data_IF_728174991210
#
_entry.id   IF_728174991210
#
_cell.length_a   1.000
_cell.length_b   1.000
_cell.length_c   1.000
_cell.angle_alpha   90.00
_cell.angle_beta   90.00
_cell.angle_gamma   90.00
#
_symmetry.space_group_name_H-M   'P 1'
#
loop_
_entity.id
_entity.type
_entity.pdbx_description
1 polymer ?
#
# COMPACT_ATOMS: atom_id res chain seq x y z
N UNK A 1 30.78 -13.35 19.74
CA UNK A 1 31.28 -12.19 19.65
C UNK A 1 33.14 -12.06 18.19
N UNK A 2 33.28 -13.41 18.37
CA UNK A 2 34.25 -13.91 17.31
C UNK A 2 33.43 -13.74 16.05
N UNK A 3 32.64 -14.42 15.83
CA UNK A 3 31.72 -14.58 14.42
C UNK A 3 31.45 -13.74 14.12
N UNK A 4 30.93 -12.07 14.60
CA UNK A 4 31.06 -10.95 14.24
C UNK A 4 32.22 -10.09 13.63
N UNK A 5 33.21 -10.47 14.07
CA UNK A 5 34.78 -10.22 13.42
C UNK A 5 35.12 -10.96 12.54
N UNK A 6 34.64 -12.28 12.16
CA UNK A 6 34.79 -12.94 11.09
C UNK A 6 33.64 -12.59 9.80
N UNK A 7 32.63 -12.30 9.88
CA UNK A 7 31.96 -11.43 9.09
C UNK A 7 31.99 -10.22 8.16
N UNK A 8 32.52 -9.57 9.76
CA UNK A 8 33.62 -8.09 8.96
C UNK A 8 34.70 -8.15 8.11
N UNK A 9 35.18 -9.64 8.24
CA UNK A 9 36.85 -9.74 7.59
C UNK A 9 35.92 -10.20 6.19
N UNK A 10 34.79 -11.08 5.94
CA UNK A 10 34.36 -12.11 5.08
C UNK A 10 34.05 -10.54 3.72
N UNK A 11 33.75 -9.64 4.38
CA UNK A 11 33.11 -8.46 3.24
C UNK A 11 34.19 -7.71 3.02
N UNK A 12 35.59 -8.09 3.73
CA UNK A 12 36.60 -7.01 2.92
C UNK A 12 37.25 -8.25 1.64
N UNK A 13 36.96 -9.48 1.69
CA UNK A 13 37.75 -9.77 0.59
C UNK A 13 36.71 -9.98 -0.93
N UNK A 14 35.83 -9.30 -0.86
CA UNK A 14 34.91 -9.23 -1.99
C UNK A 14 35.26 -7.78 -2.45
N UNK A 15 36.61 -7.39 -2.40
CA UNK A 15 36.84 -5.91 -2.96
C UNK A 15 37.06 -6.07 -4.60
N UNK A 16 35.95 -6.26 -5.35
CA UNK A 16 36.15 -5.29 -6.43
C UNK A 16 36.28 -3.61 -6.38
N UNK A 17 36.47 -3.15 -5.66
CA UNK A 17 36.49 -1.51 -5.21
C UNK A 17 37.92 -0.93 -4.62
N UNK A 18 38.02 0.58 -5.14
CA UNK A 18 39.45 0.53 -4.95
C UNK A 18 39.23 1.39 -3.78
N UNK A 19 40.60 1.46 -2.55
CA UNK A 19 40.58 1.54 -1.51
C UNK A 19 40.11 3.12 -1.40
N UNK A 20 40.33 4.12 -2.29
CA UNK A 20 39.87 5.56 -2.34
C UNK A 20 38.62 5.41 -2.06
N UNK A 21 37.76 4.72 -2.85
CA UNK A 21 36.03 4.37 -3.02
C UNK A 21 35.58 4.12 -1.84
N UNK A 22 36.16 3.20 -1.10
CA UNK A 22 35.93 2.58 -0.06
C UNK A 22 36.39 3.53 0.98
N UNK A 23 36.60 4.56 1.31
CA UNK A 23 36.86 5.48 2.20
C UNK A 23 35.72 6.58 2.10
N UNK A 24 35.59 6.83 0.12
CA UNK A 24 34.49 7.84 0.26
C UNK A 24 33.56 7.62 0.38
N UNK A 25 33.25 5.92 0.47
CA UNK A 25 31.43 5.50 1.16
C UNK A 25 31.82 5.83 2.39
N UNK A 26 32.59 5.37 3.11
CA UNK A 26 32.82 5.44 4.57
C UNK A 26 32.09 6.79 5.10
N UNK A 27 32.64 8.19 4.57
CA UNK A 27 32.25 8.90 4.97
C UNK A 27 30.99 9.88 4.28
N UNK A 28 30.50 9.37 3.14
CA UNK A 28 28.96 9.22 2.91
C UNK A 28 28.07 8.82 3.09
N UNK A 29 28.64 7.87 3.94
CA UNK A 29 27.16 7.06 4.98
C UNK A 29 26.63 7.48 6.20
N UNK A 30 27.87 8.29 7.10
CA UNK A 30 27.11 9.34 8.31
C UNK A 30 25.92 10.36 7.49
N UNK A 31 26.33 11.07 6.37
CA UNK A 31 25.19 12.09 6.03
C UNK A 31 24.42 11.91 5.67
N UNK A 32 23.16 11.89 6.24
CA UNK A 32 21.83 11.78 5.89
C UNK A 32 21.41 13.50 5.70
N UNK A 33 20.13 12.86 4.81
CA UNK A 33 19.37 14.19 4.34
C UNK A 33 18.02 13.30 4.85
N UNK A 34 17.60 14.34 5.56
CA UNK A 34 15.55 14.24 5.95
C UNK A 34 14.80 15.00 5.16
N UNK A 35 13.60 14.25 4.33
CA UNK A 35 12.96 15.02 3.94
C UNK A 35 11.58 14.74 4.12
N UNK A 36 10.91 15.92 4.55
CA UNK A 36 9.93 15.96 5.14
C UNK A 36 8.39 16.32 4.26
N UNK A 37 7.19 14.65 3.52
CA UNK A 37 6.84 14.75 2.61
C UNK A 37 5.28 14.67 3.33
N UNK A 38 4.10 15.60 2.69
CA UNK A 38 3.04 15.58 3.09
C UNK A 38 2.10 14.59 2.27
N UNK A 39 1.35 13.91 3.16
CA UNK A 39 0.53 12.83 2.39
C UNK A 39 -0.61 13.44 2.60
N UNK A 40 -1.94 13.43 2.11
CA UNK A 40 -3.32 13.65 2.55
C UNK A 40 -3.69 11.78 2.26
N UNK A 41 -4.11 11.47 3.58
CA UNK A 41 -4.85 9.76 3.14
C UNK A 41 -6.53 10.24 4.20
N UNK A 42 -7.14 9.15 3.47
CA UNK A 42 -8.70 9.08 3.65
C UNK A 42 -8.71 8.27 4.61
N UNK A 43 -9.19 8.06 5.47
CA UNK A 43 -9.33 6.70 6.64
C UNK A 43 -10.79 7.05 7.19
N UNK A 44 -11.25 5.18 6.81
CA UNK A 44 -12.11 5.54 6.95
C UNK A 44 -12.75 3.10 7.21
N UNK A 45 -14.08 3.28 7.59
CA UNK A 45 -14.59 1.73 7.82
C UNK A 45 -15.31 2.03 6.25
N UNK A 46 -15.23 0.70 5.86
CA UNK A 46 -15.89 0.43 4.40
C UNK A 46 -17.41 0.10 4.64
N UNK A 47 -18.50 0.93 4.31
CA UNK A 47 -19.81 -0.16 4.59
C UNK A 47 -19.85 -1.16 3.39
N UNK A 48 -19.85 -0.25 2.05
CA UNK A 48 -20.24 -1.18 0.85
C UNK A 48 -19.14 -0.43 -0.11
N UNK A 49 -18.94 -1.79 -0.87
CA UNK A 49 -18.03 -1.89 -2.22
C UNK A 49 -19.02 -2.42 -3.44
N UNK A 50 -19.27 -1.24 -4.79
CA UNK A 50 -19.84 -1.49 -5.96
C UNK A 50 -18.82 -1.28 -6.66
N UNK A 51 -18.56 -2.37 -7.55
CA UNK A 51 -17.40 -2.36 -8.83
C UNK A 51 -18.24 -3.10 -9.68
N UNK A 52 -18.19 -2.16 -10.36
CA UNK A 52 -18.89 -2.29 -11.96
C UNK A 52 -18.14 -3.04 -12.84
N UNK A 53 -17.84 -3.81 -12.88
CA UNK A 53 -16.90 -4.49 -14.50
C UNK A 53 -17.87 -3.91 -15.56
N UNK A 54 -17.63 -3.12 -16.09
CA UNK A 54 -18.05 -2.53 -17.50
C UNK A 54 -17.50 -3.41 -18.52
N UNK A 55 -18.15 -4.95 -18.62
CA UNK A 55 -17.73 -6.05 -20.10
C UNK A 55 -18.19 -5.13 -21.12
N UNK A 56 -17.46 -4.40 -21.76
CA UNK A 56 -18.39 -4.44 -22.68
C UNK A 56 -17.80 -5.52 -23.99
N UNK A 57 -18.40 -6.38 -23.97
CA UNK A 57 -17.96 -7.83 -24.96
C UNK A 57 -18.71 -6.80 -26.29
N UNK A 58 -17.47 -6.48 -27.13
CA UNK A 58 -17.68 -5.67 -28.40
C UNK A 58 -18.22 -7.81 -29.04
N UNK A 59 -19.23 -7.85 -28.86
CA UNK A 59 -20.18 -8.29 -29.70
C UNK A 59 -20.39 -7.62 -31.19
N UNK A 60 -18.84 -8.04 -31.90
CA UNK A 60 -18.54 -8.10 -33.13
C UNK A 60 -18.51 -9.15 -33.83
N UNK A 61 -19.37 -10.01 -33.88
CA UNK A 61 -19.47 -11.28 -34.81
C UNK A 61 -19.23 -12.42 -32.78
N UNK A 62 -20.68 -13.10 -33.16
CA UNK A 62 -20.79 -14.22 -32.12
C UNK A 62 -19.65 -15.09 -32.20
N UNK A 63 -18.95 -15.49 -31.34
CA UNK A 63 -18.70 -16.83 -30.77
C UNK A 63 -18.21 -16.63 -29.66
N UNK A 64 -18.92 -17.60 -28.67
CA UNK A 64 -18.32 -18.30 -27.29
C UNK A 64 -17.07 -17.77 -27.14
N UNK A 65 -16.89 -17.07 -26.49
CA UNK A 65 -15.52 -16.81 -25.38
C UNK A 65 -15.10 -17.43 -23.62
N UNK A 66 -14.70 -18.30 -23.91
CA UNK A 66 -14.59 -19.00 -22.43
C UNK A 66 -14.13 -17.88 -21.65
N UNK A 67 -14.86 -18.32 -20.53
CA UNK A 67 -14.34 -17.20 -19.11
C UNK A 67 -12.93 -17.17 -18.84
N UNK A 68 -12.29 -16.78 -19.39
CA UNK A 68 -10.91 -16.62 -18.93
C UNK A 68 -10.11 -15.97 -20.12
N UNK A 69 -10.35 -14.28 -20.11
CA UNK A 69 -9.17 -13.36 -20.74
C UNK A 69 -9.89 -12.42 -21.21
N UNK A 70 -11.16 -11.43 -20.37
CA UNK A 70 -11.82 -10.52 -20.82
C UNK A 70 -10.79 -9.41 -20.31
N UNK A 71 -10.41 -8.19 -21.02
CA UNK A 71 -9.21 -7.29 -21.20
C UNK A 71 -10.30 -6.41 -20.90
N UNK A 72 -10.32 -6.10 -19.40
CA UNK A 72 -11.48 -4.90 -18.62
C UNK A 72 -11.14 -3.47 -19.55
N UNK A 73 -11.71 -3.42 -20.38
CA UNK A 73 -11.69 -1.96 -20.61
C UNK A 73 -12.75 -0.85 -19.64
N UNK A 74 -12.18 -0.81 -18.77
CA UNK A 74 -12.27 -0.22 -17.85
C UNK A 74 -13.32 -0.39 -16.41
N UNK A 75 -12.46 -0.74 -15.75
CA UNK A 75 -13.27 -1.01 -14.04
C UNK A 75 -13.38 0.38 -13.81
N UNK A 76 -14.56 0.64 -13.39
CA UNK A 76 -15.37 2.15 -12.64
C UNK A 76 -16.17 1.32 -10.94
N UNK A 77 -16.02 2.02 -9.84
CA UNK A 77 -16.69 1.51 -8.89
C UNK A 77 -16.65 2.35 -7.64
N UNK A 78 -17.77 2.27 -6.74
CA UNK A 78 -18.38 3.06 -5.96
C UNK A 78 -17.92 2.66 -4.43
N UNK A 79 -17.17 3.28 -3.86
CA UNK A 79 -17.03 3.11 -1.79
C UNK A 79 -17.66 3.57 -1.18
N UNK A 80 -18.06 3.02 -0.58
CA UNK A 80 -18.99 4.07 0.48
C UNK A 80 -17.94 4.15 1.93
N UNK A 81 -17.48 5.04 2.16
CA UNK A 81 -16.54 5.13 3.85
C UNK A 81 -17.61 5.80 4.62
N UNK A 82 -17.39 5.17 5.67
CA UNK A 82 -18.21 5.68 7.37
C UNK A 82 -16.62 6.12 8.48
N UNK A 83 -17.14 7.17 8.26
CA UNK A 83 -16.27 7.55 10.10
C UNK A 83 -17.45 7.94 11.33
N UNK A 84 -17.27 8.01 12.32
CA UNK A 84 -18.30 7.97 13.54
C UNK A 84 -18.76 9.35 13.19
N UNK A 85 -18.21 10.26 12.69
CA UNK A 85 -18.89 12.17 12.21
C UNK A 85 -19.50 11.88 11.07
N UNK A 86 -18.74 11.12 9.80
CA UNK A 86 -19.00 11.56 8.24
C UNK A 86 -19.72 10.17 7.70
N UNK A 87 -20.34 10.10 6.71
CA UNK A 87 -20.10 9.15 5.38
C UNK A 87 -20.05 9.75 4.42
N UNK A 88 -19.26 9.28 3.37
CA UNK A 88 -18.90 9.08 2.17
C UNK A 88 -18.67 8.60 1.02
N UNK A 89 -19.49 8.59 -0.11
CA UNK A 89 -19.74 7.77 -1.46
C UNK A 89 -18.10 8.44 -1.93
N UNK A 90 -17.31 7.55 -2.22
CA UNK A 90 -16.15 7.96 -3.40
C UNK A 90 -16.34 6.78 -4.70
N UNK A 91 -15.67 7.58 -5.77
CA UNK A 91 -15.40 7.27 -6.88
C UNK A 91 -14.52 6.02 -6.83
N UNK A 92 -13.93 5.02 -7.60
CA UNK A 92 -12.60 4.54 -7.21
C UNK A 92 -12.07 3.95 -9.07
N UNK A 93 -11.01 4.30 -9.07
CA UNK A 93 -10.39 4.24 -10.78
C UNK A 93 -10.22 2.91 -10.69
N UNK A 94 -9.87 2.55 -11.99
CA UNK A 94 -8.95 1.05 -12.32
C UNK A 94 -8.01 0.67 -11.47
N UNK A 95 -7.44 1.44 -11.11
CA UNK A 95 -5.71 1.32 -10.30
C UNK A 95 -6.17 0.56 -8.64
N UNK A 96 -7.40 1.44 -8.45
CA UNK A 96 -7.58 1.32 -7.03
C UNK A 96 -8.68 0.48 -6.75
N UNK A 97 -9.51 0.02 -7.62
CA UNK A 97 -10.11 -1.35 -7.80
C UNK A 97 -9.32 -2.77 -7.84
N UNK A 98 -8.02 -2.72 -8.42
CA UNK A 98 -6.91 -3.63 -8.41
C UNK A 98 -6.09 -4.13 -7.81
N UNK A 99 -6.13 -2.46 -6.60
CA UNK A 99 -5.65 -2.70 -5.43
C UNK A 99 -6.41 -3.14 -4.15
N UNK A 100 -7.69 -2.68 -4.19
CA UNK A 100 -8.66 -3.99 -3.49
C UNK A 100 -9.09 -5.05 -3.57
N UNK A 101 -8.38 -5.57 -4.74
CA UNK A 101 -9.11 -7.32 -5.95
C UNK A 101 -7.52 -7.75 -4.88
N UNK A 102 -6.43 -7.34 -5.08
CA UNK A 102 -5.28 -8.19 -4.75
C UNK A 102 -5.19 -9.01 -3.42
N UNK A 103 -5.58 -10.36 -3.57
CA UNK A 103 -5.29 -11.22 -2.51
C UNK A 103 -4.79 -10.99 -1.25
N UNK A 104 -3.82 -10.30 -1.07
CA UNK A 104 -3.19 -9.91 -0.13
C UNK A 104 -4.50 -9.35 1.07
N UNK A 105 -4.81 -8.02 0.38
CA UNK A 105 -5.63 -6.99 0.67
C UNK A 105 -6.74 -6.86 0.19
N UNK A 106 -7.31 -8.39 0.36
CA UNK A 106 -8.83 -8.60 -0.24
C UNK A 106 -10.04 -7.28 1.18
N UNK A 107 -10.06 -6.37 0.64
CA UNK A 107 -11.29 -5.19 1.12
C UNK A 107 -12.72 -5.98 0.86
N UNK A 108 -13.14 -5.77 2.68
CA UNK A 108 -14.59 -6.52 2.40
C UNK A 108 -15.07 -5.24 3.31
N UNK A 109 -16.47 -4.94 2.93
CA UNK A 109 -17.22 -4.20 3.31
C UNK A 109 -17.06 -4.87 5.11
N UNK A 110 -16.67 -3.50 6.13
CA UNK A 110 -16.52 -3.55 7.79
C UNK A 110 -15.32 -3.93 7.74
N UNK A 111 -14.41 -3.55 7.11
CA UNK A 111 -12.89 -3.61 6.54
C UNK A 111 -12.29 -1.74 7.33
N UNK A 112 -11.62 -1.44 8.10
CA UNK A 112 -10.94 0.15 8.24
C UNK A 112 -10.21 -0.22 7.56
N UNK A 113 -9.85 0.81 6.67
CA UNK A 113 -9.14 0.95 5.29
C UNK A 113 -8.43 2.36 5.22
N UNK A 114 -7.10 2.94 4.60
CA UNK A 114 -6.48 3.82 4.67
C UNK A 114 -6.04 4.31 3.17
N UNK A 115 -6.46 4.90 2.53
CA UNK A 115 -6.36 5.39 1.33
C UNK A 115 -5.23 6.20 1.26
N UNK A 116 -3.95 6.44 0.62
CA UNK A 116 -3.71 7.24 0.00
C UNK A 116 -3.92 7.95 -1.27
N UNK A 117 -4.00 9.10 -1.44
CA UNK A 117 -4.47 10.07 -2.69
C UNK A 117 -3.58 9.83 -3.53
N UNK A 118 -2.61 10.73 -3.03
CA UNK A 118 -1.60 10.85 -4.07
C UNK A 118 -0.60 9.48 -4.86
N UNK A 119 -0.50 8.47 -3.79
CA UNK A 119 0.08 6.90 -4.12
C UNK A 119 -1.05 5.78 -4.28
N UNK A 120 -2.06 6.15 -4.35
CA UNK A 120 -3.56 5.39 -5.02
C UNK A 120 -3.24 3.87 -4.27
N UNK A 121 -2.56 3.88 -3.16
CA UNK A 121 -2.30 2.84 -2.55
C UNK A 121 -3.28 2.61 -1.59
N UNK A 122 -4.51 1.49 -1.25
CA UNK A 122 -5.33 0.65 -0.50
C UNK A 122 -4.19 0.23 0.53
N UNK A 123 -4.48 0.23 2.11
CA UNK A 123 -4.16 -0.36 3.05
C UNK A 123 -4.92 -0.79 3.97
N UNK A 124 -5.20 -2.29 4.37
CA UNK A 124 -6.05 -2.89 5.34
C UNK A 124 -5.74 -2.74 6.85
N UNK A 125 -5.92 -1.77 7.53
CA UNK A 125 -5.69 -1.94 9.08
C UNK A 125 -6.42 -2.58 10.03
N UNK A 126 -7.84 -3.27 9.64
CA UNK A 126 -8.23 -4.12 10.57
C UNK A 126 -9.79 -4.26 10.65
N UNK A 127 -10.27 -4.98 10.81
CA UNK A 127 -11.74 -5.23 10.68
C UNK A 127 -12.57 -4.68 12.01
N UNK A 128 -13.69 -3.85 11.69
CA UNK A 128 -14.26 -2.86 12.50
C UNK A 128 -15.14 -3.50 13.52
N UNK A 129 -14.94 -3.30 15.63
CA UNK A 129 -15.31 -3.77 16.39
C UNK A 129 -16.72 -3.23 16.39
N UNK A 130 -17.57 -2.45 15.96
CA UNK A 130 -18.85 -2.24 16.71
C UNK A 130 -19.84 -2.06 16.26
N UNK A 131 -20.16 -3.69 15.36
CA UNK A 131 -21.42 -3.81 14.45
C UNK A 131 -21.52 -5.82 15.01
N UNK A 132 -21.28 -6.02 16.20
CA UNK A 132 -21.13 -7.70 16.29
C UNK A 132 -22.61 -8.17 15.93
N UNK A 133 -21.94 -9.31 14.59
CA UNK A 133 -22.93 -10.80 14.64
C UNK A 133 -21.87 -11.43 14.25
N UNK A 134 -20.85 -11.22 13.02
CA UNK A 134 -19.89 -12.06 12.72
C UNK A 134 -18.33 -12.37 13.40
N UNK A 135 -18.85 -12.00 15.17
CA UNK A 135 -17.38 -12.56 15.80
C UNK A 135 -16.92 -13.86 15.77
N UNK A 136 -18.01 -15.14 15.22
CA UNK A 136 -17.80 -16.36 15.39
C UNK A 136 -16.98 -16.93 13.89
N UNK A 137 -16.90 -16.18 12.90
CA UNK A 137 -16.38 -17.19 12.11
C UNK A 137 -14.85 -15.81 11.40
N UNK A 138 -14.00 -15.67 12.55
CA UNK A 138 -12.66 -15.17 12.01
C UNK A 138 -11.30 -16.06 12.58
N UNK A 139 -10.44 -16.09 11.54
CA UNK A 139 -9.22 -16.97 11.80
C UNK A 139 -8.25 -16.14 12.64
N UNK A 140 -7.28 -16.98 13.40
CA UNK A 140 -6.31 -16.03 13.95
C UNK A 140 -5.47 -15.13 13.58
N UNK A 141 -5.47 -14.63 12.76
CA UNK A 141 -4.48 -13.49 11.93
C UNK A 141 -5.66 -12.12 11.87
N UNK A 142 -6.76 -12.19 12.09
CA UNK A 142 -7.40 -10.81 12.11
C UNK A 142 -7.12 -9.84 12.91
N UNK A 143 -7.03 -8.51 12.57
CA UNK A 143 -6.63 -7.75 13.52
C UNK A 143 -7.91 -6.48 13.77
N UNK A 144 -8.59 -6.47 15.26
CA UNK A 144 -9.50 -5.71 15.44
C UNK A 144 -9.00 -4.46 15.31
N UNK A 145 -9.66 -3.56 15.17
CA UNK A 145 -9.68 -1.87 15.02
C UNK A 145 -11.20 -1.47 15.43
N UNK A 146 -11.01 0.04 16.38
CA UNK A 146 -11.91 0.63 16.45
C UNK A 146 -12.29 1.52 15.26
N UNK A 147 -13.45 1.71 15.14
CA UNK A 147 -13.82 2.55 13.70
C UNK A 147 -13.17 4.11 14.10
N UNK A 148 -12.24 4.81 12.56
CA UNK A 148 -11.92 6.14 13.07
C UNK A 148 -12.65 6.95 13.69
N UNK A 149 -12.31 7.89 14.29
CA UNK A 149 -12.65 9.07 14.66
C UNK A 149 -12.30 10.34 13.74
N UNK A 150 -12.95 11.26 13.75
CA UNK A 150 -12.93 12.89 13.23
C UNK A 150 -13.15 12.66 11.91
N UNK A 151 -12.22 14.02 11.30
CA UNK A 151 -12.43 13.84 9.70
C UNK A 151 -11.93 12.62 8.39
N UNK A 152 -12.65 12.20 7.56
CA UNK A 152 -12.32 11.39 6.78
C UNK A 152 -11.19 11.57 6.35
N UNK A 153 -10.32 12.79 5.89
CA UNK A 153 -9.60 13.25 4.86
C UNK A 153 -8.10 13.78 5.86
N UNK A 154 -7.37 13.27 5.74
CA UNK A 154 -5.86 13.43 6.93
C UNK A 154 -4.74 13.46 6.53
N UNK A 155 -3.93 15.17 6.93
CA UNK A 155 -3.19 15.25 6.49
C UNK A 155 -2.43 14.79 7.17
N UNK A 156 -0.88 13.20 6.42
CA UNK A 156 0.37 12.49 7.74
C UNK A 156 1.68 13.25 7.64
N UNK A 157 2.16 13.82 8.10
CA UNK A 157 3.85 14.17 7.65
C UNK A 157 4.47 12.81 7.58
N UNK A 158 4.94 12.44 6.69
CA UNK A 158 6.51 11.06 6.55
C UNK A 158 7.46 11.86 6.55
N UNK A 159 8.31 11.64 7.48
CA UNK A 159 9.84 11.69 7.19
C UNK A 159 10.42 10.87 6.77
N UNK A 160 11.29 10.75 5.75
CA UNK A 160 12.57 9.87 5.19
C UNK A 160 13.54 10.36 5.22
N UNK A 161 14.06 9.67 5.72
CA UNK A 161 15.50 9.58 6.71
C UNK A 161 16.58 8.52 5.63
N UNK A 162 17.49 9.42 4.23
CA UNK A 162 17.96 8.50 3.90
C UNK A 162 19.42 9.01 3.53
N UNK A 163 20.54 8.14 3.69
CA UNK A 163 21.93 8.57 3.65
C UNK A 163 22.56 8.94 2.33
N UNK A 164 23.36 9.80 2.23
CA UNK A 164 23.89 10.08 0.96
C UNK A 164 24.69 8.67 0.09
N UNK A 165 25.28 8.19 1.02
CA UNK A 165 25.57 6.90 0.50
C UNK A 165 24.16 5.92 -0.87
N UNK A 166 22.91 6.03 0.04
CA UNK A 166 22.22 5.19 -0.32
C UNK A 166 21.70 6.08 -1.41
N UNK A 167 21.81 7.50 -1.76
CA UNK A 167 21.48 7.98 -2.76
C UNK A 167 22.21 7.96 -3.92
N UNK A 168 23.79 8.16 -3.77
CA UNK A 168 24.51 7.46 -4.83
C UNK A 168 24.39 6.30 -5.45
N UNK A 169 24.23 5.50 -4.82
CA UNK A 169 24.19 3.77 -5.40
C UNK A 169 22.49 4.01 -6.21
N UNK A 170 21.49 4.88 -5.84
CA UNK A 170 20.35 4.54 -6.52
C UNK A 170 20.63 5.29 -7.74
N UNK A 171 21.41 6.74 -7.96
CA UNK A 171 21.44 7.04 -9.55
C UNK A 171 22.71 6.58 -10.01
N UNK A 172 23.65 5.76 -9.59
CA UNK A 172 24.00 4.89 -10.49
C UNK A 172 23.86 3.65 -10.96
N UNK A 173 22.68 3.80 -11.26
CA UNK A 173 21.79 2.79 -11.68
C UNK A 173 21.04 3.44 -12.90
#
# INVERSE_FOLDING_TARGET
MAHTLLTYYHLLDEMQVSKTEALTQAFRRPIGVCIKEKVEIIQGEVVEISIDHLVFALSVGGILATPFSVAAIGKTGWLTLKTRDMDTMYELGSKMIDALGKDKEKVQSRNVVTLDKASRKVTKLGRSIGRSWDYNVVGPHTKFVKCPNGELQKRKEFMHCITLREIDVINSR
#
